data_IF_578862412178
#
_entry.id   IF_578862412178
#
_cell.length_a   1.000
_cell.length_b   1.000
_cell.length_c   1.000
_cell.angle_alpha   90.00
_cell.angle_beta   90.00
_cell.angle_gamma   90.00
#
_symmetry.space_group_name_H-M   'P 1'
#
loop_
_entity.id
_entity.type
_entity.pdbx_description
1 polymer ?
#
# COMPACT_ATOMS: atom_id res chain seq x y z
N UNK A 1 8.11 5.21 19.47
CA UNK A 1 7.99 4.73 18.09
C UNK A 1 6.88 5.06 17.61
N UNK A 2 6.64 6.40 16.79
CA UNK A 2 5.82 7.24 16.37
C UNK A 2 6.02 6.58 14.87
N UNK A 3 4.94 5.71 14.76
CA UNK A 3 3.84 5.32 13.67
C UNK A 3 2.63 5.47 13.83
N UNK A 4 2.28 6.52 14.99
CA UNK A 4 0.64 6.81 15.07
C UNK A 4 0.51 7.53 13.91
N UNK A 5 -0.14 7.30 12.71
CA UNK A 5 -0.80 7.90 11.81
C UNK A 5 -0.85 7.53 10.64
N UNK A 6 0.35 6.21 10.43
CA UNK A 6 -0.18 5.53 9.07
C UNK A 6 -0.90 4.43 8.95
N UNK A 7 -1.30 3.72 7.76
CA UNK A 7 -2.27 2.91 7.82
C UNK A 7 -1.46 1.61 7.95
N UNK A 8 -0.22 1.18 8.77
CA UNK A 8 0.62 0.60 9.10
C UNK A 8 0.54 0.40 10.91
N UNK A 9 0.19 1.22 11.41
CA UNK A 9 -0.15 1.67 12.33
C UNK A 9 -1.13 -0.04 13.14
N UNK A 10 -0.92 -0.61 13.58
CA UNK A 10 -1.21 -1.95 14.19
C UNK A 10 -1.57 -3.15 13.09
N UNK A 11 -0.39 -3.45 11.86
CA UNK A 11 -0.37 -4.16 11.17
C UNK A 11 0.71 -4.86 11.61
N UNK A 12 0.43 -6.29 12.21
CA UNK A 12 1.72 -7.47 12.00
C UNK A 12 2.29 -7.79 10.66
N UNK A 13 2.33 -6.82 10.13
CA UNK A 13 3.33 -6.55 8.64
C UNK A 13 4.29 -6.15 8.78
N UNK A 14 5.46 -7.05 8.48
CA UNK A 14 6.72 -6.66 8.13
C UNK A 14 6.75 -5.46 6.58
N UNK A 15 7.80 -4.83 7.01
CA UNK A 15 8.34 -3.78 5.79
C UNK A 15 8.15 -4.89 3.99
N UNK A 16 8.82 -6.24 3.98
CA UNK A 16 8.56 -6.91 3.30
C UNK A 16 7.39 -7.36 2.51
N UNK A 17 6.10 -7.93 3.57
CA UNK A 17 5.14 -8.13 3.22
C UNK A 17 4.42 -6.80 2.56
N UNK A 18 4.62 -5.60 3.47
CA UNK A 18 3.82 -4.40 3.04
C UNK A 18 4.33 -3.88 1.08
N UNK A 19 5.82 -3.63 1.40
CA UNK A 19 6.63 -4.35 -0.28
C UNK A 19 6.26 -5.04 -1.56
N UNK A 20 5.40 -6.22 -1.12
CA UNK A 20 5.27 -7.36 -1.79
C UNK A 20 3.75 -6.44 -2.41
N UNK A 21 2.64 -6.31 -1.26
CA UNK A 21 2.03 -6.30 -1.74
C UNK A 21 1.35 -5.11 -2.30
N UNK A 22 2.05 -4.02 -2.61
CA UNK A 22 2.30 -2.90 -2.87
C UNK A 22 2.49 -2.98 -4.30
N UNK A 23 3.71 -3.96 -4.30
CA UNK A 23 4.28 -4.48 -5.46
C UNK A 23 3.11 -5.11 -6.78
N UNK A 24 2.57 -6.12 -5.92
CA UNK A 24 1.52 -6.84 -6.66
C UNK A 24 0.35 -5.77 -7.00
N UNK A 25 -0.25 -4.79 -6.17
CA UNK A 25 -1.04 -3.85 -6.83
C UNK A 25 -0.48 -2.97 -8.25
N UNK A 26 0.69 -2.43 -7.83
CA UNK A 26 1.38 -1.70 -9.01
C UNK A 26 1.13 -2.66 -10.44
N UNK A 27 1.38 -3.43 -10.18
CA UNK A 27 1.47 -4.78 -10.89
C UNK A 27 -0.19 -5.16 -11.85
N UNK A 28 -1.31 -4.05 -10.78
CA UNK A 28 -2.68 -4.29 -11.61
C UNK A 28 -3.15 -5.44 -11.05
N UNK A 29 -3.06 -6.61 -9.83
CA UNK A 29 -3.23 -7.57 -9.57
C UNK A 29 -4.58 -7.00 -8.78
N UNK A 30 -5.66 -7.50 -8.73
CA UNK A 30 -6.81 -7.51 -7.73
C UNK A 30 -6.07 -8.17 -5.87
N UNK A 31 -7.59 -7.56 -5.82
CA UNK A 31 -7.28 -7.66 -4.07
C UNK A 31 -7.65 -9.01 -3.66
N UNK A 32 -8.26 -9.96 -4.58
CA UNK A 32 -8.32 -11.73 -3.94
C UNK A 32 -6.74 -11.86 -4.24
N UNK A 33 -6.09 -11.66 -5.85
CA UNK A 33 -5.06 -12.33 -6.33
C UNK A 33 -4.26 -11.95 -5.56
N UNK A 34 -3.93 -10.31 -4.64
CA UNK A 34 -3.02 -10.66 -3.61
C UNK A 34 -2.99 -11.24 -2.55
N UNK A 35 -4.80 -11.74 -2.10
CA UNK A 35 -4.90 -12.50 -0.74
C UNK A 35 -3.87 -13.64 -1.46
N UNK A 36 -4.37 -14.17 -1.99
CA UNK A 36 -3.88 -15.86 -2.46
C UNK A 36 -2.40 -15.76 -2.56
N UNK A 37 -1.67 -14.77 -2.97
CA UNK A 37 -0.25 -14.66 -3.53
C UNK A 37 0.53 -14.56 -2.08
N UNK A 38 -0.16 -13.51 -1.28
CA UNK A 38 0.31 -12.95 0.39
C UNK A 38 -0.13 -13.63 1.47
N UNK A 39 -1.40 -14.54 1.23
CA UNK A 39 -1.55 -15.18 2.46
C UNK A 39 -2.29 -14.28 3.28
N UNK A 40 -2.29 -12.71 3.07
CA UNK A 40 -3.17 -11.98 3.93
C UNK A 40 -4.36 -11.85 3.95
N UNK A 41 -5.51 -12.11 4.58
CA UNK A 41 -6.81 -11.40 4.10
C UNK A 41 -7.15 -10.15 3.48
N UNK A 42 -8.14 -9.94 2.60
CA UNK A 42 -8.34 -9.04 2.02
C UNK A 42 -8.80 -7.65 2.30
N UNK A 43 -9.45 -8.15 3.70
CA UNK A 43 -8.92 -6.99 4.22
C UNK A 43 -8.26 -5.92 5.09
N UNK A 44 -7.28 -6.65 5.24
CA UNK A 44 -5.93 -6.30 5.69
C UNK A 44 -5.23 -5.63 4.84
N UNK A 45 -5.54 -6.46 3.25
CA UNK A 45 -4.63 -5.76 1.97
C UNK A 45 -5.31 -4.38 1.66
N UNK A 46 -6.72 -4.46 1.79
CA UNK A 46 -7.90 -3.37 1.29
C UNK A 46 -7.72 -1.91 2.04
N UNK A 47 -7.87 -2.47 3.37
CA UNK A 47 -6.94 -1.46 4.42
C UNK A 47 -5.55 -0.41 4.28
N UNK A 48 -4.56 -1.25 3.67
CA UNK A 48 -3.29 -1.05 3.49
C UNK A 48 -3.49 0.19 2.76
N UNK A 49 -4.10 -0.63 1.32
CA UNK A 49 -4.00 0.07 0.25
C UNK A 49 -4.47 1.37 0.38
N UNK A 50 -6.08 1.20 0.87
CA UNK A 50 -7.10 2.55 1.09
C UNK A 50 -6.43 3.33 2.32
N UNK A 51 -5.81 3.11 2.97
CA UNK A 51 -5.18 4.18 4.48
C UNK A 51 -4.29 4.79 3.70
N UNK A 52 -3.68 3.78 2.62
CA UNK A 52 -2.27 4.63 1.79
C UNK A 52 -3.20 6.46 1.92
N UNK A 53 -2.10 7.19 2.14
CA UNK A 53 -2.58 8.86 1.95
C UNK A 53 -1.07 9.18 1.72
N UNK A 54 -0.66 10.58 0.24
CA UNK A 54 -0.04 10.85 0.02
C UNK A 54 0.17 11.77 0.65
N UNK A 55 1.56 11.83 1.65
CA UNK A 55 2.16 12.78 2.56
C UNK A 55 3.31 12.48 2.26
N UNK A 56 4.54 13.88 2.83
CA UNK A 56 5.64 13.87 3.09
C UNK A 56 6.18 12.29 3.64
N UNK A 57 5.82 12.38 4.68
CA UNK A 57 6.49 11.07 5.34
C UNK A 57 5.36 9.74 5.03
N UNK A 58 4.68 9.58 4.51
CA UNK A 58 4.58 8.47 3.83
C UNK A 58 5.48 8.04 2.46
N UNK A 59 6.00 8.93 1.73
CA UNK A 59 6.73 8.69 0.44
C UNK A 59 7.96 8.17 1.43
N UNK A 60 8.65 9.54 1.98
CA UNK A 60 10.16 8.57 3.25
C UNK A 60 9.65 7.65 3.39
N UNK A 61 8.69 7.06 4.37
CA UNK A 61 8.41 5.88 4.43
C UNK A 61 8.81 4.75 3.64
N UNK A 62 7.89 4.64 2.58
CA UNK A 62 8.05 3.94 1.20
C UNK A 62 9.08 3.74 0.43
N UNK A 63 10.11 5.02 0.15
CA UNK A 63 11.23 5.14 -0.15
C UNK A 63 11.96 4.35 0.91
N UNK A 64 12.20 4.86 1.85
CA UNK A 64 13.25 4.30 2.82
C UNK A 64 13.11 3.48 3.90
N UNK A 65 11.82 3.11 4.15
CA UNK A 65 11.41 2.07 4.88
C UNK A 65 11.35 0.73 4.31
N UNK A 66 10.27 1.04 3.80
CA UNK A 66 9.89 0.30 2.56
C UNK A 66 10.53 -0.41 1.40
N UNK A 67 11.63 0.59 1.18
CA UNK A 67 12.19 0.46 -0.08
C UNK A 67 11.72 -0.41 -1.31
N UNK A 68 10.52 1.03 -1.82
CA UNK A 68 10.31 1.19 -3.35
C UNK A 68 11.07 2.52 -3.59
N UNK A 69 10.92 1.93 -5.33
CA UNK A 69 11.71 2.87 -5.89
C UNK A 69 10.89 4.53 -6.06
N UNK A 70 11.46 5.59 -6.37
CA UNK A 70 10.29 6.85 -6.74
C UNK A 70 9.40 6.35 -7.75
N UNK A 71 9.77 5.59 -9.03
CA UNK A 71 9.06 4.86 -10.51
C UNK A 71 7.53 3.98 -9.78
N UNK A 72 7.95 3.29 -8.83
CA UNK A 72 7.30 2.49 -7.92
C UNK A 72 6.21 3.32 -6.90
N UNK A 73 6.36 4.44 -6.73
CA UNK A 73 5.59 5.45 -5.69
C UNK A 73 4.71 6.14 -7.24
N UNK A 74 5.52 6.87 -7.81
CA UNK A 74 4.88 7.26 -8.59
C UNK A 74 3.28 6.81 -9.47
N UNK A 75 3.76 5.51 -9.56
CA UNK A 75 2.44 4.30 -10.36
C UNK A 75 1.48 3.79 -9.33
N UNK A 76 2.15 4.06 -7.61
CA UNK A 76 1.17 3.73 -6.71
C UNK A 76 0.60 4.68 -6.44
N UNK A 77 0.54 6.06 -6.11
CA UNK A 77 0.10 7.69 -6.06
C UNK A 77 -1.43 7.24 -7.11
N UNK A 78 -0.93 7.13 -8.70
CA UNK A 78 -1.78 7.26 -9.92
C UNK A 78 -2.95 5.89 -10.03
N UNK A 79 -2.38 4.62 -9.15
CA UNK A 79 -3.48 3.55 -9.08
C UNK A 79 -4.53 3.95 -7.84
N UNK A 80 -3.60 4.56 -6.76
CA UNK A 80 -4.62 5.05 -5.58
C UNK A 80 -5.59 5.95 -6.01
N UNK A 81 -5.32 7.07 -6.90
CA UNK A 81 -6.17 8.24 -7.15
C UNK A 81 -6.97 8.11 -7.75
N UNK A 82 -6.47 7.03 -8.81
CA UNK A 82 -7.73 6.49 -10.01
C UNK A 82 -8.67 5.40 -8.65
N UNK A 83 -8.51 4.85 -8.02
CA UNK A 83 -9.70 4.32 -7.24
C UNK A 83 -10.26 4.78 -6.40
N UNK A 84 -9.92 5.72 -5.31
CA UNK A 84 -10.43 6.85 -5.16
C UNK A 84 -11.94 7.71 -5.96
N UNK A 85 -11.24 7.89 -7.24
CA UNK A 85 -11.89 8.48 -7.73
C UNK A 85 -13.46 7.48 -8.07
N UNK A 86 -13.00 6.04 -8.53
CA UNK A 86 -14.04 5.28 -8.83
C UNK A 86 -15.01 4.91 -7.43
N UNK A 87 -14.48 4.78 -5.90
CA UNK A 87 -15.43 4.89 -5.48
C UNK A 87 -16.27 5.84 -4.76
N UNK A 88 -16.13 7.13 -5.21
CA UNK A 88 -16.68 8.07 -5.28
C UNK A 88 -17.75 8.25 -6.58
N UNK A 89 -18.17 7.43 -6.93
CA UNK A 89 -19.05 7.27 -8.23
C UNK A 89 -19.98 6.09 -7.90
#
# INVERSE_FOLDING_TARGET
MDTKGTSVYRKHLSAYEIRLIYRLFIEKNGIRSIERITGHHRDTISHLIKGTVKTQKTEEYLLNQIGLTASECEKLWGLLEKKRENSRK
#
